data_IF_912066859687
#
_entry.id   IF_912066859687
#
_cell.length_a   1.000
_cell.length_b   1.000
_cell.length_c   1.000
_cell.angle_alpha   90.00
_cell.angle_beta   90.00
_cell.angle_gamma   90.00
#
_symmetry.space_group_name_H-M   'P 1'
#
loop_
_entity.id
_entity.type
_entity.pdbx_description
1 polymer ?
#
# COMPACT_ATOMS: atom_id res chain seq x y z
N UNK A 1 -13.10 -6.90 5.60
CA UNK A 1 -13.60 -5.64 5.57
C UNK A 1 -15.03 -6.28 6.30
N UNK A 2 -14.60 -5.88 7.79
CA UNK A 2 -14.94 -6.98 8.56
C UNK A 2 -16.66 -7.14 9.07
N UNK A 3 -16.99 -6.16 8.48
CA UNK A 3 -18.66 -5.50 8.94
C UNK A 3 -19.66 -6.33 7.67
N UNK A 4 -18.81 -6.87 6.84
CA UNK A 4 -19.76 -7.52 5.60
C UNK A 4 -18.98 -8.58 4.75
N UNK A 5 -19.96 -9.35 4.94
CA UNK A 5 -19.46 -10.93 4.43
C UNK A 5 -19.64 -11.14 2.88
N UNK A 6 -20.57 -9.88 2.19
CA UNK A 6 -20.52 -10.12 1.41
C UNK A 6 -19.73 -9.40 0.46
N UNK A 7 -19.11 -8.94 0.52
CA UNK A 7 -17.76 -7.86 0.12
C UNK A 7 -16.53 -8.93 0.19
N UNK A 8 -16.46 -9.94 -1.02
CA UNK A 8 -15.48 -10.66 -1.35
C UNK A 8 -15.28 -10.70 -2.85
N UNK A 9 -13.64 -10.81 -3.05
CA UNK A 9 -13.49 -11.63 -4.28
C UNK A 9 -12.13 -10.98 -4.40
N UNK A 10 -11.74 -11.29 -5.95
CA UNK A 10 -10.34 -10.46 -6.91
C UNK A 10 -10.71 -9.36 -7.43
N UNK A 11 -9.68 -8.50 -7.22
CA UNK A 11 -9.62 -7.20 -8.11
C UNK A 11 -9.96 -7.55 -9.49
N UNK A 12 -10.72 -6.49 -10.25
CA UNK A 12 -10.89 -6.44 -12.09
C UNK A 12 -9.89 -6.92 -12.72
N UNK A 13 -9.16 -6.46 -12.34
CA UNK A 13 -7.88 -6.07 -13.18
C UNK A 13 -6.89 -7.08 -12.99
N UNK A 14 -6.92 -8.71 -12.17
CA UNK A 14 -6.27 -9.51 -12.28
C UNK A 14 -7.45 -11.09 -13.24
N UNK A 15 -7.09 -11.11 -14.06
CA UNK A 15 -7.37 -12.29 -15.08
C UNK A 15 -6.23 -13.33 -15.87
N UNK A 16 -7.01 -14.17 -16.46
CA UNK A 16 -6.02 -15.83 -16.37
C UNK A 16 -5.58 -16.39 -15.28
N UNK A 17 -4.59 -16.84 -15.80
CA UNK A 17 -4.13 -17.98 -14.49
C UNK A 17 -3.94 -17.72 -13.37
N UNK A 18 -3.45 -16.11 -13.31
CA UNK A 18 -2.99 -15.57 -11.57
C UNK A 18 -4.27 -15.46 -10.98
N UNK A 19 -5.20 -15.49 -11.69
CA UNK A 19 -6.90 -15.45 -10.87
C UNK A 19 -7.11 -16.63 -10.68
N UNK A 20 -7.11 -17.45 -11.00
CA UNK A 20 -7.57 -19.13 -10.83
C UNK A 20 -6.28 -19.71 -9.43
N UNK A 21 -5.27 -18.59 -9.68
CA UNK A 21 -3.89 -19.19 -8.31
C UNK A 21 -4.39 -18.32 -7.30
N UNK A 22 -4.66 -17.14 -7.29
CA UNK A 22 -5.21 -16.07 -6.43
C UNK A 22 -6.19 -16.82 -5.67
N UNK A 23 -7.74 -17.58 -6.40
CA UNK A 23 -8.76 -17.89 -6.28
C UNK A 23 -8.63 -19.27 -5.42
N UNK A 24 -7.96 -20.38 -5.90
CA UNK A 24 -7.07 -21.40 -4.80
C UNK A 24 -6.29 -20.64 -3.38
N UNK A 25 -5.47 -19.94 -3.49
CA UNK A 25 -4.97 -18.82 -2.34
C UNK A 25 -5.79 -18.03 -1.83
N UNK A 26 -6.77 -17.70 -2.04
CA UNK A 26 -7.73 -17.17 -1.23
C UNK A 26 -8.64 -18.41 -0.50
N UNK A 27 -9.03 -19.38 -0.90
CA UNK A 27 -9.81 -20.88 -0.94
C UNK A 27 -8.95 -21.53 0.50
N UNK A 28 -7.63 -21.26 0.94
CA UNK A 28 -6.79 -21.47 2.02
C UNK A 28 -6.56 -20.94 2.81
N UNK A 29 -7.07 -19.63 3.07
CA UNK A 29 -7.23 -18.33 3.77
C UNK A 29 -7.87 -18.65 4.84
N UNK A 30 -7.53 -18.36 6.43
CA UNK A 30 -8.11 -18.68 7.88
C UNK A 30 -9.29 -17.18 7.60
N UNK A 31 -10.46 -16.66 6.90
CA UNK A 31 -10.87 -15.65 7.56
C UNK A 31 -12.14 -16.05 8.57
N UNK A 32 -12.05 -14.94 9.47
CA UNK A 32 -13.19 -14.90 10.25
C UNK A 32 -14.81 -15.26 9.92
N UNK A 33 -15.72 -15.80 10.19
CA UNK A 33 -16.91 -16.04 9.79
C UNK A 33 -17.85 -14.23 9.78
N UNK A 34 -18.26 -13.59 8.78
CA UNK A 34 -19.10 -12.15 8.86
C UNK A 34 -18.33 -11.66 7.85
N UNK A 35 -17.04 -12.05 8.30
CA UNK A 35 -15.95 -10.73 7.40
C UNK A 35 -15.78 -10.97 5.58
N UNK A 36 -15.77 -10.35 5.10
CA UNK A 36 -15.28 -9.98 3.57
C UNK A 36 -13.84 -9.89 3.27
N UNK A 37 -13.52 -10.24 2.04
CA UNK A 37 -11.96 -9.60 1.69
C UNK A 37 -11.55 -10.20 0.39
N UNK A 38 -11.01 -8.23 0.11
CA UNK A 38 -10.20 -8.19 -1.38
C UNK A 38 -9.49 -8.28 -1.58
N UNK A 39 -8.53 -9.16 -2.42
CA UNK A 39 -7.38 -9.16 -2.88
C UNK A 39 -6.95 -8.03 -4.32
N UNK A 40 -6.11 -7.37 -3.60
CA UNK A 40 -5.81 -6.00 -4.40
C UNK A 40 -4.49 -6.94 -5.50
N UNK A 41 -4.81 -5.96 -6.50
CA UNK A 41 -3.84 -6.21 -7.55
C UNK A 41 -2.04 -6.01 -7.38
N UNK A 42 -2.06 -5.87 -6.15
CA UNK A 42 -0.51 -6.24 -5.46
C UNK A 42 -0.34 -7.44 -5.14
N UNK A 43 -1.32 -7.85 -4.94
CA UNK A 43 -1.16 -9.33 -4.25
C UNK A 43 -1.21 -10.83 -5.42
N UNK A 44 -1.08 -10.06 -6.93
CA UNK A 44 -0.53 -11.17 -7.51
C UNK A 44 0.74 -11.28 -7.41
N UNK A 45 0.78 -12.98 -7.63
CA UNK A 45 2.08 -14.01 -7.54
C UNK A 45 2.52 -13.61 -5.93
N UNK A 46 1.73 -13.34 -4.95
CA UNK A 46 1.92 -13.56 -3.43
C UNK A 46 1.40 -15.44 -3.15
N UNK A 47 2.00 -16.08 -2.14
CA UNK A 47 1.90 -17.16 -1.63
C UNK A 47 0.91 -16.79 -0.79
N UNK A 48 0.21 -18.21 -0.42
CA UNK A 48 -0.75 -18.22 0.82
C UNK A 48 -0.41 -17.66 1.76
N UNK A 49 0.79 -18.36 2.39
CA UNK A 49 1.13 -17.65 3.77
C UNK A 49 1.18 -16.17 3.51
N UNK A 50 2.00 -15.75 2.50
CA UNK A 50 2.06 -13.70 2.49
C UNK A 50 0.56 -13.40 2.45
N UNK A 51 -0.08 -13.94 2.10
CA UNK A 51 -1.71 -13.62 2.37
C UNK A 51 -2.00 -13.20 3.47
N UNK A 52 -2.15 -14.66 4.12
CA UNK A 52 -2.41 -15.18 5.52
C UNK A 52 -1.86 -14.01 6.12
N UNK A 53 -0.42 -13.89 6.84
CA UNK A 53 0.35 -13.07 7.20
C UNK A 53 -0.21 -11.37 6.87
N UNK A 54 -0.70 -10.95 5.77
CA UNK A 54 -1.26 -9.31 5.31
C UNK A 54 -2.65 -9.70 6.14
N UNK A 55 -3.36 -10.68 6.24
CA UNK A 55 -4.92 -11.10 6.68
C UNK A 55 -4.70 -10.62 8.22
N UNK A 56 -3.37 -11.95 8.72
CA UNK A 56 -3.45 -11.28 10.40
C UNK A 56 -3.28 -10.22 10.98
N UNK A 57 -2.44 -9.10 9.98
CA UNK A 57 -1.78 -8.12 10.68
C UNK A 57 -3.42 -7.33 10.49
N UNK A 58 -4.32 -7.25 9.89
CA UNK A 58 -5.58 -6.60 9.40
C UNK A 58 -6.47 -7.15 10.49
N UNK A 59 -6.77 -8.60 10.64
CA UNK A 59 -7.10 -9.07 12.25
C UNK A 59 -7.13 -8.42 13.57
N UNK A 60 -5.70 -8.09 13.72
CA UNK A 60 -5.37 -7.61 15.16
C UNK A 60 -5.53 -6.19 15.18
N UNK A 61 -5.43 -5.26 13.61
CA UNK A 61 -5.92 -4.15 13.53
C UNK A 61 -7.33 -4.40 14.04
N UNK A 62 -7.86 -4.61 13.65
CA UNK A 62 -9.69 -4.47 13.66
C UNK A 62 -9.75 -4.95 15.42
N UNK A 63 -9.35 -5.84 16.29
CA UNK A 63 -9.38 -6.12 17.47
C UNK A 63 -8.54 -5.18 17.91
N UNK A 64 -7.59 -4.16 17.71
CA UNK A 64 -7.27 -2.94 18.62
C UNK A 64 -8.22 -1.99 18.03
N UNK A 65 -9.08 -1.96 16.89
CA UNK A 65 -10.45 -0.74 17.16
C UNK A 65 -11.69 -1.46 18.04
N UNK A 66 -11.62 -2.36 18.17
CA UNK A 66 -13.26 -3.11 18.64
C UNK A 66 -12.54 -2.36 20.25
N UNK A 67 -11.53 -3.06 20.99
CA UNK A 67 -11.25 -2.66 22.08
C UNK A 67 -10.92 -1.02 22.77
N UNK A 68 -10.36 -0.36 21.61
CA UNK A 68 -10.48 1.12 21.60
C UNK A 68 -11.86 1.75 21.69
N UNK A 69 -12.91 0.99 20.49
CA UNK A 69 -14.23 1.57 20.93
C UNK A 69 -14.58 1.09 22.49
N UNK A 70 -14.65 -0.13 22.92
CA UNK A 70 -15.44 -0.17 24.04
C UNK A 70 -14.61 0.15 25.23
N UNK A 71 -13.47 0.82 25.48
CA UNK A 71 -12.29 1.17 26.47
C UNK A 71 -13.26 2.88 27.02
N UNK A 72 -14.05 3.42 26.07
CA UNK A 72 -14.36 4.88 26.27
C UNK A 72 -15.85 5.13 25.87
N UNK A 73 -16.71 5.78 26.42
CA UNK A 73 -17.88 6.79 25.80
C UNK A 73 -17.13 7.73 24.87
N UNK A 74 -18.22 7.71 23.43
CA UNK A 74 -17.89 8.18 22.71
C UNK A 74 -18.50 9.67 23.01
N UNK A 75 -18.00 10.84 22.29
CA UNK A 75 -17.04 10.91 20.85
C UNK A 75 -15.89 10.76 21.38
N UNK A 76 -14.74 10.18 20.56
CA UNK A 76 -13.53 9.87 20.49
C UNK A 76 -12.60 9.43 19.27
N UNK A 77 -11.53 9.65 19.02
CA UNK A 77 -10.69 9.54 17.82
C UNK A 77 -10.48 8.01 17.93
N UNK A 78 -10.93 7.03 17.54
CA UNK A 78 -10.40 5.35 17.31
C UNK A 78 -8.96 5.01 16.19
N UNK A 79 -9.45 5.44 15.13
CA UNK A 79 -8.28 5.53 14.42
C UNK A 79 -8.05 6.37 13.54
N UNK A 80 -7.28 6.93 12.92
CA UNK A 80 -6.14 7.85 12.48
C UNK A 80 -5.87 7.44 10.96
N UNK A 81 -6.35 7.30 10.09
CA UNK A 81 -5.68 7.14 8.59
C UNK A 81 -4.57 8.40 8.23
N UNK A 82 -3.58 8.71 9.28
CA UNK A 82 -2.99 10.30 8.59
C UNK A 82 -1.35 10.22 8.17
N UNK A 83 -1.10 8.71 8.35
CA UNK A 83 0.52 8.70 8.05
C UNK A 83 0.85 8.60 6.89
N UNK A 84 0.63 10.03 5.91
CA UNK A 84 0.83 9.88 4.31
C UNK A 84 1.67 9.00 4.28
N UNK A 85 2.98 8.45 4.94
CA UNK A 85 4.07 7.54 4.66
C UNK A 85 3.22 6.58 4.40
N UNK A 86 2.42 6.10 5.19
CA UNK A 86 1.60 4.48 5.53
C UNK A 86 0.77 4.45 3.94
N UNK A 87 0.40 5.78 3.50
CA UNK A 87 -0.25 5.61 2.35
C UNK A 87 0.23 5.37 0.93
N UNK A 88 1.33 6.19 1.32
CA UNK A 88 2.28 6.42 0.42
C UNK A 88 2.91 4.55 -0.01
N UNK A 89 3.76 4.11 1.11
CA UNK A 89 4.09 2.98 0.81
C UNK A 89 3.14 1.83 0.39
N UNK A 90 1.76 1.80 1.01
CA UNK A 90 0.60 0.92 0.84
C UNK A 90 0.07 1.17 -0.50
N UNK A 91 -0.09 2.39 -1.52
CA UNK A 91 -0.78 2.49 -2.44
C UNK A 91 0.59 2.98 -3.72
N UNK A 92 1.81 2.96 -3.57
CA UNK A 92 2.70 3.30 -4.73
C UNK A 92 3.81 2.59 -4.59
N UNK A 93 3.66 2.03 -3.44
CA UNK A 93 5.63 1.12 -3.15
C UNK A 93 5.30 -0.59 -4.34
N UNK A 94 5.95 0.09 -5.67
CA UNK A 94 6.01 -0.77 -6.32
C UNK A 94 7.45 -1.42 -6.72
N UNK A 95 7.51 -2.70 -6.88
CA UNK A 95 8.99 -3.38 -6.91
C UNK A 95 10.35 -2.73 -8.04
N UNK A 96 9.39 -2.19 -9.17
CA UNK A 96 10.28 -1.02 -9.89
C UNK A 96 10.88 -0.16 -9.03
N UNK A 97 10.45 0.54 -8.13
CA UNK A 97 10.97 1.61 -7.21
C UNK A 97 12.90 1.14 -6.36
N UNK A 98 13.74 2.48 -7.21
CA UNK A 98 14.94 1.81 -7.31
C UNK A 98 15.30 2.30 -5.11
N UNK A 99 14.96 3.77 -5.35
CA UNK A 99 15.41 4.11 -3.62
C UNK A 99 13.91 5.19 -3.40
N UNK A 100 13.54 5.35 -1.89
CA UNK A 100 13.07 6.44 -1.15
C UNK A 100 14.04 6.87 -0.01
N UNK A 101 13.91 8.27 -1.25
CA UNK A 101 14.71 8.75 -0.05
C UNK A 101 14.07 10.08 0.78
N UNK A 102 14.44 10.17 2.70
CA UNK A 102 13.97 10.66 3.26
C UNK A 102 14.75 11.51 3.75
N UNK A 103 14.67 13.03 3.88
CA UNK A 103 15.56 14.25 4.54
C UNK A 103 15.35 14.51 6.06
N UNK A 104 14.64 13.43 6.70
CA UNK A 104 14.24 13.45 7.66
C UNK A 104 14.49 12.48 8.86
N UNK A 105 15.28 12.73 9.83
CA UNK A 105 15.89 11.28 9.90
C UNK A 105 14.77 10.63 11.29
N UNK A 106 13.53 11.47 12.10
CA UNK A 106 12.75 10.60 12.33
C UNK A 106 11.51 10.18 11.87
N UNK A 107 11.71 11.04 10.39
CA UNK A 107 10.96 10.02 9.26
C UNK A 107 10.88 8.96 9.11
N UNK A 108 12.77 8.39 8.97
CA UNK A 108 13.07 7.81 8.11
C UNK A 108 12.96 6.52 9.22
N UNK A 109 13.02 6.46 9.86
CA UNK A 109 12.69 5.33 11.68
C UNK A 109 11.66 5.00 11.37
N UNK A 110 10.34 5.58 11.04
CA UNK A 110 8.95 5.73 10.91
C UNK A 110 8.76 4.97 10.15
N UNK A 111 8.93 5.63 9.00
CA UNK A 111 9.27 4.84 7.77
C UNK A 111 9.78 3.42 7.30
N UNK A 112 10.66 2.69 8.21
CA UNK A 112 11.37 1.43 8.41
C UNK A 112 10.13 0.36 8.84
N UNK A 113 9.93 0.95 10.62
CA UNK A 113 8.91 0.46 11.31
C UNK A 113 8.01 0.29 10.76
N UNK A 114 7.16 1.36 9.74
CA UNK A 114 5.93 1.07 8.98
C UNK A 114 6.26 -0.39 8.00
N UNK A 115 7.24 0.01 7.14
CA UNK A 115 7.82 -1.34 6.28
C UNK A 115 8.05 -2.29 6.72
N UNK A 116 8.92 -2.81 8.29
CA UNK A 116 8.37 -3.59 8.53
C UNK A 116 7.17 -4.36 8.93
N UNK A 117 6.31 -3.76 9.11
CA UNK A 117 4.86 -3.44 9.76
C UNK A 117 3.90 -4.01 8.82
N UNK A 118 4.07 -3.75 7.42
CA UNK A 118 3.58 -4.02 5.92
C UNK A 118 3.74 -5.42 5.68
N UNK A 119 4.93 -5.82 6.46
CA UNK A 119 5.77 -7.00 5.49
C UNK A 119 6.09 -7.21 4.17
N UNK A 120 7.16 -5.84 3.86
CA UNK A 120 7.94 -5.54 2.86
C UNK A 120 9.11 -5.47 3.52
N UNK A 121 9.59 -6.07 4.52
CA UNK A 121 10.84 -6.15 4.88
C UNK A 121 12.18 -5.73 3.33
N UNK A 122 11.87 -6.55 2.29
CA UNK A 122 12.35 -6.33 1.39
C UNK A 122 12.65 -4.72 0.44
N UNK A 123 11.76 -4.25 0.93
CA UNK A 123 12.01 -2.38 0.76
C UNK A 123 12.63 -1.54 1.51
N UNK A 124 13.01 -2.42 3.03
CA UNK A 124 13.15 -1.70 4.22
C UNK A 124 15.18 -0.98 3.62
N UNK A 125 15.35 -1.67 2.66
CA UNK A 125 17.16 -1.59 2.43
C UNK A 125 17.19 -0.20 1.25
N UNK A 126 16.02 -0.04 0.69
CA UNK A 126 15.81 1.20 -0.35
C UNK A 126 15.20 2.03 0.28
N UNK A 127 15.22 2.67 1.87
CA UNK A 127 15.08 3.60 2.41
C UNK A 127 16.16 4.20 3.10
N UNK A 128 16.87 5.17 2.05
CA UNK A 128 17.59 5.94 2.19
C UNK A 128 17.66 7.63 3.05
N UNK A 129 18.45 8.10 4.25
CA UNK A 129 18.26 9.26 4.94
C UNK A 129 19.35 10.22 3.08
N UNK A 130 18.62 10.93 2.56
CA UNK A 130 19.45 12.55 2.28
C UNK A 130 19.95 13.55 3.13
N UNK A 131 20.72 13.42 3.11
CA UNK A 131 21.59 14.61 3.90
C UNK A 131 22.73 15.56 2.97
N UNK A 132 22.26 16.02 1.35
CA UNK A 132 22.62 16.70 0.76
C UNK A 132 22.11 18.53 1.59
N UNK A 133 22.95 19.51 1.24
CA UNK A 133 22.68 20.57 0.91
C UNK A 133 21.72 21.77 1.00
N UNK A 134 21.38 21.18 -0.64
CA UNK A 134 20.14 21.65 -1.56
C UNK A 134 18.97 20.89 -0.94
N UNK A 135 17.62 21.55 -0.84
CA UNK A 135 16.48 20.62 -1.01
C UNK A 135 16.20 19.55 -1.39
N UNK A 136 15.77 17.94 -0.70
CA UNK A 136 15.86 17.33 -1.82
C UNK A 136 15.00 17.28 -3.02
N UNK A 137 13.77 17.69 -3.17
CA UNK A 137 12.79 18.64 -4.38
C UNK A 137 13.62 19.00 -5.59
N UNK A 138 14.56 20.36 -5.19
CA UNK A 138 15.49 21.34 -5.60
C UNK A 138 16.57 20.98 -6.16
N UNK A 139 16.97 19.45 -5.22
CA UNK A 139 18.33 18.64 -6.13
C UNK A 139 17.61 17.49 -6.98
N UNK A 140 16.77 17.37 -7.07
CA UNK A 140 15.90 16.32 -8.11
C UNK A 140 15.08 17.51 -9.18
N UNK A 141 15.35 18.75 -9.38
CA UNK A 141 14.65 19.52 -10.36
C UNK A 141 12.82 19.72 -10.44
N UNK A 142 12.28 19.01 -9.04
CA UNK A 142 10.95 18.76 -9.38
C UNK A 142 9.97 19.90 -8.47
N UNK A 143 10.80 20.48 -8.17
CA UNK A 143 9.88 21.77 -7.38
C UNK A 143 9.26 22.98 -8.11
N UNK A 144 9.95 23.08 -9.74
CA UNK A 144 8.85 23.92 -10.46
C UNK A 144 8.00 23.12 -10.76
N UNK A 145 7.59 21.81 -10.62
CA UNK A 145 6.37 21.07 -11.13
C UNK A 145 5.69 20.87 -9.82
N UNK A 146 5.56 21.28 -8.77
CA UNK A 146 5.03 21.05 -7.51
C UNK A 146 4.03 22.36 -7.62
N UNK A 147 4.42 23.77 -7.79
CA UNK A 147 3.84 24.73 -7.49
C UNK A 147 2.28 25.06 -8.21
N UNK A 148 1.31 23.66 -8.52
CA UNK A 148 0.48 23.72 -8.43
C UNK A 148 -0.14 23.02 -7.30
N UNK A 149 -1.08 23.67 -6.51
CA UNK A 149 -2.22 22.80 -5.81
C UNK A 149 -2.71 21.53 -6.56
N UNK A 150 -3.64 20.67 -5.75
CA UNK A 150 -3.07 20.52 -4.29
C UNK A 150 -2.63 19.40 -3.42
N UNK A 151 -2.06 18.77 -2.43
CA UNK A 151 -2.22 18.16 -1.31
C UNK A 151 -2.14 16.98 -2.24
N UNK A 152 -0.80 15.77 -1.29
CA UNK A 152 -0.02 14.58 -1.45
C UNK A 152 0.78 14.43 -2.05
N UNK A 153 1.75 13.15 -1.47
CA UNK A 153 2.90 12.69 -1.70
C UNK A 153 2.97 12.17 -3.33
N UNK A 154 3.52 12.75 -4.28
CA UNK A 154 4.28 11.96 -5.32
C UNK A 154 5.46 11.29 -5.74
N UNK A 155 5.03 10.30 -6.61
CA UNK A 155 6.43 9.58 -7.00
C UNK A 155 6.63 10.00 -8.14
N UNK A 156 7.60 9.88 -9.06
CA UNK A 156 8.25 10.12 -10.16
C UNK A 156 8.47 9.05 -11.10
N UNK A 157 7.08 8.46 -11.84
CA UNK A 157 6.98 7.45 -13.01
C UNK A 157 7.86 8.08 -14.22
N UNK A 158 8.60 7.27 -14.62
CA UNK A 158 8.73 8.11 -16.30
C UNK A 158 7.61 6.97 -17.35
N UNK A 159 6.68 7.94 -17.73
CA UNK A 159 6.38 7.32 -19.03
C UNK A 159 6.50 6.72 -20.09
N UNK A 160 6.98 5.43 -19.80
CA UNK A 160 7.04 4.77 -21.53
C UNK A 160 5.45 4.33 -21.69
N UNK A 161 5.28 5.62 -23.10
CA UNK A 161 4.13 5.53 -23.74
C UNK A 161 3.85 3.91 -24.43
N UNK A 162 2.42 3.64 -24.19
CA UNK A 162 2.73 2.53 -25.08
C UNK A 162 1.94 2.99 -26.39
N UNK A 163 2.49 3.24 -27.51
CA UNK A 163 1.79 3.24 -28.89
C UNK A 163 0.29 1.93 -29.03
N UNK A 164 -1.04 2.70 -28.68
CA UNK A 164 -1.90 2.06 -28.96
C UNK A 164 -2.01 2.62 -30.93
N UNK A 165 -1.23 1.83 -31.66
CA UNK A 165 -1.85 1.64 -32.85
C UNK A 165 -2.83 1.10 -33.35
N UNK A 166 -4.07 2.32 -33.32
CA UNK A 166 -5.43 2.31 -34.15
C UNK A 166 -5.31 1.93 -35.73
N UNK A 167 -5.16 0.78 -35.68
CA UNK A 167 -5.74 0.36 -37.49
C UNK A 167 -7.06 1.19 -37.91
N UNK A 168 -7.70 1.10 -38.86
CA UNK A 168 -8.62 2.14 -39.81
C UNK A 168 -8.98 0.72 -40.35
N UNK A 169 -10.14 0.32 -40.37
CA UNK A 169 -10.96 -0.76 -40.45
C UNK A 169 -11.04 -0.28 -42.00
N UNK A 170 -10.85 -0.93 -43.48
CA UNK A 170 -11.87 -1.22 -44.37
C UNK A 170 -11.26 -2.64 -45.32
#
# INVERSE_FOLDING_TARGET
>A
MPNNPRAGGISRRIEGDDRTELKEALASLELPEGMGLIVRTAGVGKSAEALQWDLSFRLKHWEAIKKAAESRPAPFLIHQESNVIVRAFRDYLRQDIGEILIDNPKVLELARQHIAALGRPDFSSKIKLYTGEIPLFSHYQIESQTSSPPSSVKFVCHPVVPLLSTAPKR
#
